data_IF_131221730968
#
_entry.id   IF_131221730968
#
_cell.length_a   1.000
_cell.length_b   1.000
_cell.length_c   1.000
_cell.angle_alpha   90.00
_cell.angle_beta   90.00
_cell.angle_gamma   90.00
#
_symmetry.space_group_name_H-M   'P 1'
#
loop_
_entity.id
_entity.type
_entity.pdbx_description
1 polymer ?
#
# COMPACT_ATOMS: atom_id res chain seq x y z
N UNK A 1 6.09 -19.02 3.29
CA UNK A 1 7.86 -18.48 3.44
C UNK A 1 8.19 -18.03 4.37
N UNK A 2 9.61 -18.18 4.59
CA UNK A 2 10.34 -18.47 6.03
C UNK A 2 10.29 -17.05 6.33
N UNK A 3 10.64 -16.64 7.80
CA UNK A 3 10.64 -15.11 8.27
C UNK A 3 11.70 -14.67 8.16
N UNK A 4 12.79 -15.34 7.88
CA UNK A 4 14.26 -14.46 7.25
C UNK A 4 14.06 -13.92 5.58
N UNK A 5 13.33 -15.22 4.87
CA UNK A 5 12.82 -14.61 3.38
C UNK A 5 12.13 -13.33 3.90
N UNK A 6 11.53 -13.04 4.45
CA UNK A 6 10.67 -12.14 4.56
C UNK A 6 11.37 -10.73 5.18
N UNK A 7 11.95 -10.88 6.27
CA UNK A 7 13.20 -9.86 6.93
C UNK A 7 13.80 -9.91 5.45
N UNK A 8 14.30 -10.15 4.74
CA UNK A 8 15.24 -9.93 3.32
C UNK A 8 14.68 -9.15 2.76
N UNK A 9 13.51 -9.07 2.20
CA UNK A 9 12.39 -8.54 1.74
C UNK A 9 12.33 -6.93 1.89
N UNK A 10 11.85 -7.31 3.53
CA UNK A 10 11.59 -5.43 3.78
C UNK A 10 13.31 -4.82 4.21
N UNK A 11 14.14 -5.25 4.47
CA UNK A 11 15.54 -5.17 4.23
C UNK A 11 15.92 -4.46 2.86
N UNK A 12 15.74 -5.06 1.95
CA UNK A 12 15.87 -4.31 0.07
C UNK A 12 15.47 -3.49 -0.06
N UNK A 13 13.90 -3.28 0.45
CA UNK A 13 12.56 -2.26 0.24
C UNK A 13 13.24 -1.03 0.86
N UNK A 14 13.82 -0.98 2.58
CA UNK A 14 14.12 0.34 3.37
C UNK A 14 15.54 0.40 2.72
N UNK A 15 16.07 -0.40 1.78
CA UNK A 15 17.29 0.37 1.69
C UNK A 15 16.88 1.10 0.06
N UNK A 16 16.33 0.13 -0.30
CA UNK A 16 15.68 1.07 -1.75
C UNK A 16 15.06 2.28 -1.74
N UNK A 17 13.91 2.23 -0.38
CA UNK A 17 13.40 3.76 -0.10
C UNK A 17 14.33 5.09 0.21
N UNK A 18 15.61 4.39 0.97
CA UNK A 18 16.55 5.36 1.14
C UNK A 18 17.86 6.20 0.23
N UNK A 19 17.15 5.04 -0.56
CA UNK A 19 18.07 6.17 -1.94
C UNK A 19 17.61 7.29 -2.29
N UNK A 20 16.26 7.41 -2.21
CA UNK A 20 15.41 8.34 -2.25
C UNK A 20 15.10 8.40 -4.14
N UNK A 21 15.29 7.23 -4.99
CA UNK A 21 14.47 7.05 -6.04
C UNK A 21 12.77 7.05 -6.13
N UNK A 22 12.38 7.16 -5.10
CA UNK A 22 10.57 6.91 -5.17
C UNK A 22 9.83 8.34 -4.69
N UNK A 23 10.95 9.04 -4.43
CA UNK A 23 10.96 10.91 -4.50
C UNK A 23 10.74 11.45 -5.18
N UNK A 24 11.60 10.83 -6.98
CA UNK A 24 11.00 11.44 -7.94
C UNK A 24 9.27 11.51 -8.23
N UNK A 25 8.56 12.58 -8.67
CA UNK A 25 7.29 12.30 -9.67
C UNK A 25 7.37 11.65 -10.22
N UNK A 26 8.23 11.96 -11.40
CA UNK A 26 7.97 11.27 -12.67
C UNK A 26 8.75 9.73 -12.88
N UNK A 27 9.03 8.99 -11.42
CA UNK A 27 9.02 8.07 -11.25
C UNK A 27 7.62 7.18 -10.93
N UNK A 28 7.32 7.96 -9.89
CA UNK A 28 6.33 7.54 -9.65
C UNK A 28 5.06 7.62 -10.43
N UNK A 29 4.77 8.20 -11.57
CA UNK A 29 3.76 8.57 -12.28
C UNK A 29 4.11 7.19 -13.65
N UNK A 30 5.52 7.10 -14.62
CA UNK A 30 5.60 5.84 -14.72
C UNK A 30 5.43 5.01 -13.75
N UNK A 31 5.28 4.36 -12.68
CA UNK A 31 5.40 3.51 -12.06
C UNK A 31 3.62 3.06 -12.02
N UNK A 32 2.40 4.07 -11.86
CA UNK A 32 1.44 4.55 -12.12
C UNK A 32 0.99 3.89 -13.25
N UNK A 33 1.43 4.52 -14.64
CA UNK A 33 1.09 4.08 -15.97
C UNK A 33 1.75 2.60 -16.47
N UNK A 34 2.54 2.36 -15.66
CA UNK A 34 3.08 0.56 -15.90
C UNK A 34 2.22 -0.39 -15.63
N UNK A 35 1.52 -0.04 -14.21
CA UNK A 35 0.51 -0.56 -13.67
C UNK A 35 -0.62 -0.44 -14.12
N UNK A 36 -0.96 0.85 -14.84
CA UNK A 36 -2.36 1.09 -15.28
C UNK A 36 -2.76 -0.31 -16.76
N UNK A 37 -1.57 -0.06 -17.54
CA UNK A 37 -1.24 -1.32 -18.49
C UNK A 37 -1.30 -2.18 -18.24
N UNK A 38 -0.62 -2.79 -17.49
CA UNK A 38 -0.52 -4.45 -16.92
C UNK A 38 -1.86 -4.47 -16.74
N UNK A 39 -2.54 -3.71 -15.83
CA UNK A 39 -4.14 -4.26 -15.18
C UNK A 39 -5.04 -4.12 -16.68
N UNK A 40 -4.48 -3.66 -17.67
CA UNK A 40 -5.89 -3.33 -18.53
C UNK A 40 -5.18 -4.44 -19.39
N UNK A 41 -3.81 -4.88 -19.13
CA UNK A 41 -4.09 -5.88 -20.61
C UNK A 41 -4.09 -7.33 -19.66
N UNK A 42 -4.14 -7.76 -18.74
CA UNK A 42 -4.26 -8.85 -17.43
C UNK A 42 -5.84 -9.04 -17.42
N UNK A 43 -6.85 -8.11 -18.39
CA UNK A 43 -8.50 -8.33 -17.98
C UNK A 43 -8.87 -9.17 -17.79
N UNK A 44 -8.71 -10.30 -18.96
CA UNK A 44 -9.43 -11.54 -18.67
C UNK A 44 -9.04 -12.47 -17.79
N UNK A 45 -7.81 -12.42 -17.39
CA UNK A 45 -7.30 -13.12 -16.47
C UNK A 45 -7.60 -12.67 -14.85
N UNK A 46 -7.75 -11.83 -14.66
CA UNK A 46 -8.25 -10.82 -13.84
C UNK A 46 -9.87 -11.47 -13.42
N UNK A 47 -10.46 -11.27 -14.28
CA UNK A 47 -12.09 -11.90 -14.75
C UNK A 47 -12.00 -13.01 -14.14
N UNK A 48 -11.35 -14.15 -15.06
CA UNK A 48 -11.48 -15.13 -14.38
C UNK A 48 -11.02 -15.87 -12.99
N UNK A 49 -9.96 -15.19 -12.36
CA UNK A 49 -9.41 -15.66 -11.13
C UNK A 49 -10.76 -14.66 -10.02
N UNK A 50 -11.27 -14.03 -9.98
CA UNK A 50 -12.48 -13.50 -9.52
C UNK A 50 -13.74 -13.83 -9.86
N UNK A 51 -13.86 -15.17 -10.99
CA UNK A 51 -14.84 -16.33 -11.50
C UNK A 51 -14.04 -17.03 -10.52
N UNK A 52 -13.41 -17.86 -10.55
CA UNK A 52 -13.01 -18.72 -9.75
C UNK A 52 -13.24 -18.87 -8.14
N UNK A 53 -12.92 -17.52 -7.75
CA UNK A 53 -12.62 -17.77 -5.96
C UNK A 53 -14.27 -16.91 -5.81
N UNK A 54 -14.79 -15.99 -6.04
CA UNK A 54 -15.65 -15.74 -5.81
C UNK A 54 -16.73 -15.91 -6.63
N UNK A 55 -16.81 -17.01 -7.56
CA UNK A 55 -18.16 -16.31 -8.82
C UNK A 55 -18.42 -15.42 -9.60
N UNK A 56 -17.68 -14.37 -9.04
CA UNK A 56 -18.32 -13.28 -9.92
C UNK A 56 -18.06 -12.50 -11.66
N UNK A 57 -19.41 -12.29 -12.07
CA UNK A 57 -19.29 -11.89 -13.52
C UNK A 57 -18.32 -10.88 -13.79
N UNK A 58 -18.13 -11.65 -15.09
CA UNK A 58 -16.63 -9.89 -15.83
C UNK A 58 -17.70 -8.73 -15.49
N UNK A 59 -18.69 -8.29 -15.93
CA UNK A 59 -19.19 -7.17 -14.71
C UNK A 59 -19.25 -6.35 -13.77
N UNK A 60 -19.16 -7.24 -13.10
CA UNK A 60 -19.21 -7.28 -11.51
C UNK A 60 -17.77 -7.48 -11.06
N UNK A 61 -16.87 -8.25 -11.78
CA UNK A 61 -15.27 -7.87 -11.63
C UNK A 61 -14.79 -6.42 -12.03
N UNK A 62 -15.22 -6.17 -12.92
CA UNK A 62 -14.82 -5.07 -14.06
C UNK A 62 -15.13 -3.85 -12.71
N UNK A 63 -16.66 -3.46 -12.51
CA UNK A 63 -17.70 -2.62 -12.00
C UNK A 63 -17.17 -2.23 -10.33
N UNK A 64 -16.72 -3.08 -9.53
CA UNK A 64 -16.54 -3.48 -8.33
C UNK A 64 -15.27 -3.68 -7.64
N UNK A 65 -14.16 -3.64 -8.91
CA UNK A 65 -12.59 -4.46 -8.74
C UNK A 65 -11.64 -3.25 -9.31
N UNK A 66 -11.60 -3.88 -10.79
CA UNK A 66 -10.50 -3.87 -11.54
C UNK A 66 -11.05 -2.13 -12.43
N UNK A 67 -11.91 -2.16 -12.53
CA UNK A 67 -12.71 -0.96 -12.94
C UNK A 67 -12.37 0.56 -11.88
N UNK A 68 -12.43 0.27 -10.36
CA UNK A 68 -12.42 1.19 -9.44
C UNK A 68 -10.63 1.22 -9.29
N UNK A 69 -9.65 0.34 -9.46
CA UNK A 69 -8.48 0.92 -9.48
C UNK A 69 -7.75 1.36 -10.26
N UNK A 70 -8.74 1.26 -11.81
CA UNK A 70 -7.91 1.91 -12.58
C UNK A 70 -8.68 3.22 -12.99
N UNK A 71 -9.62 3.61 -12.39
CA UNK A 71 -10.23 5.41 -12.10
C UNK A 71 -9.43 5.75 -10.97
N UNK A 72 -8.56 5.32 -10.03
CA UNK A 72 -8.02 5.74 -9.01
C UNK A 72 -6.85 6.01 -9.59
N UNK A 73 -6.22 4.90 -10.28
CA UNK A 73 -4.74 5.17 -11.17
C UNK A 73 -5.07 6.56 -11.72
N UNK A 74 -6.21 6.74 -12.90
CA UNK A 74 -6.37 7.95 -13.31
C UNK A 74 -6.60 9.32 -12.57
N UNK A 75 -6.89 9.13 -11.64
CA UNK A 75 -6.89 9.80 -10.98
C UNK A 75 -5.75 10.24 -10.13
N UNK A 76 -4.73 9.83 -9.71
CA UNK A 76 -3.54 9.80 -9.15
C UNK A 76 -2.73 10.45 -10.43
N UNK A 77 -3.08 9.88 -11.49
CA UNK A 77 -2.43 10.34 -12.25
C UNK A 77 -2.33 12.08 -12.76
N UNK A 78 -3.97 12.40 -12.74
CA UNK A 78 -3.99 13.99 -12.97
C UNK A 78 -3.67 14.51 -11.64
N UNK A 79 -4.07 13.89 -10.57
CA UNK A 79 -3.43 14.68 -9.53
C UNK A 79 -2.13 15.20 -8.55
N UNK A 80 -0.99 13.91 -8.86
CA UNK A 80 -0.09 13.71 -8.38
C UNK A 80 0.79 14.76 -8.21
N UNK A 81 1.02 15.57 -9.04
CA UNK A 81 1.89 16.78 -8.88
C UNK A 81 1.54 18.17 -7.94
N UNK A 82 0.04 17.84 -7.96
CA UNK A 82 -0.78 19.14 -7.08
C UNK A 82 -0.58 18.54 -5.70
N UNK A 83 -0.51 17.29 -5.38
CA UNK A 83 -0.53 16.95 -3.79
C UNK A 83 0.90 16.49 -3.58
N UNK A 84 1.62 16.61 -4.39
CA UNK A 84 3.36 16.83 -4.08
C UNK A 84 3.77 17.81 -4.06
N UNK A 85 3.22 18.84 -3.90
CA UNK A 85 3.47 20.48 -4.15
C UNK A 85 3.74 20.92 -2.56
N UNK A 86 4.85 21.24 -2.35
CA UNK A 86 5.01 22.22 -1.47
C UNK A 86 4.28 23.34 -1.10
N UNK A 87 3.20 23.90 0.07
CA UNK A 87 2.30 24.84 0.65
C UNK A 87 3.19 25.73 1.53
N UNK A 88 3.40 26.63 0.96
CA UNK A 88 3.81 28.55 1.91
C UNK A 88 2.75 28.44 3.09
N UNK A 89 3.07 28.95 3.69
CA UNK A 89 2.15 28.94 5.44
C UNK A 89 2.90 30.28 5.79
N UNK A 90 2.45 30.73 6.84
CA UNK A 90 2.47 32.11 7.50
C UNK A 90 3.81 31.71 8.11
N UNK A 91 4.68 33.05 8.38
CA UNK A 91 5.87 33.17 8.72
C UNK A 91 6.24 34.31 9.80
N UNK A 92 6.24 33.83 10.72
CA UNK A 92 6.01 35.01 11.87
C UNK A 92 7.14 35.91 11.31
N UNK A 93 7.07 37.26 11.68
CA UNK A 93 7.40 38.43 11.52
C UNK A 93 9.10 38.09 12.36
N UNK A 94 9.18 37.64 13.21
CA UNK A 94 10.42 37.54 14.07
C UNK A 94 11.64 36.80 12.96
N UNK A 95 11.22 36.06 12.41
CA UNK A 95 11.47 34.98 11.15
C UNK A 95 12.11 35.97 10.25
N UNK A 96 11.88 37.14 9.84
CA UNK A 96 11.69 37.85 8.64
C UNK A 96 13.19 37.50 7.80
N UNK A 97 12.97 37.41 6.70
CA UNK A 97 13.63 36.80 5.42
C UNK A 97 13.95 35.32 5.18
N UNK A 98 12.93 34.62 6.31
CA UNK A 98 12.38 32.60 6.32
C UNK A 98 11.46 32.72 4.99
N UNK A 99 11.20 31.39 4.75
CA UNK A 99 9.99 31.31 4.07
C UNK A 99 9.89 29.79 4.89
N UNK A 100 7.93 29.84 5.04
CA UNK A 100 8.06 28.60 6.04
C UNK A 100 6.72 27.74 5.03
N UNK A 101 6.91 26.87 4.91
CA UNK A 101 6.30 25.60 3.94
C UNK A 101 6.00 24.48 4.66
N UNK A 102 4.62 23.59 4.29
CA UNK A 102 4.60 22.56 4.46
C UNK A 102 5.26 21.35 3.36
N UNK A 103 5.64 20.41 3.69
CA UNK A 103 6.02 19.51 2.56
C UNK A 103 5.77 18.08 2.77
N UNK A 104 4.43 17.46 1.88
CA UNK A 104 4.44 16.04 1.82
C UNK A 104 5.58 15.64 1.85
N UNK A 105 5.58 14.80 2.38
CA UNK A 105 7.05 13.80 2.92
C UNK A 105 5.89 11.87 2.67
N UNK A 106 6.49 10.83 1.99
CA UNK A 106 6.43 9.90 2.23
C UNK A 106 6.78 9.37 4.11
N UNK A 107 6.14 7.79 4.06
CA UNK A 107 6.32 7.35 5.40
C UNK A 107 7.41 6.28 5.39
N UNK A 108 7.65 5.46 4.51
CA UNK A 108 8.48 4.61 4.27
C UNK A 108 8.70 3.21 3.86
N UNK A 109 8.27 2.13 4.03
CA UNK A 109 8.05 0.68 4.16
C UNK A 109 6.54 0.44 4.34
N UNK A 110 5.53 0.56 3.81
CA UNK A 110 4.64 0.02 3.65
C UNK A 110 4.03 -1.54 3.77
N UNK A 111 3.08 -1.51 4.66
CA UNK A 111 2.37 -3.47 4.63
C UNK A 111 1.44 -3.34 4.06
N UNK A 112 0.65 -3.81 3.12
CA UNK A 112 -0.90 -3.60 2.36
C UNK A 112 -1.40 -4.99 2.74
N UNK A 113 -2.52 -4.87 3.72
CA UNK A 113 -3.07 -6.59 4.24
C UNK A 113 -4.40 -6.73 3.22
N UNK A 114 -4.75 -7.28 2.57
CA UNK A 114 -5.91 -7.13 1.78
C UNK A 114 -6.89 -8.62 2.09
N UNK A 115 -8.12 -8.47 2.07
CA UNK A 115 -9.28 -9.09 2.67
C UNK A 115 -9.25 -10.36 0.93
N UNK A 116 -10.44 -11.19 1.41
CA UNK A 116 -10.86 -12.39 -0.01
C UNK A 116 -12.00 -11.55 -0.28
N UNK A 117 -13.18 -11.00 0.29
CA UNK A 117 -14.12 -10.43 -0.33
C UNK A 117 -13.95 -9.59 -1.58
N UNK A 118 -12.90 -8.60 -1.46
CA UNK A 118 -12.75 -7.46 -2.86
C UNK A 118 -11.04 -7.88 -3.02
N UNK A 119 -10.80 -8.87 -3.60
CA UNK A 119 -9.28 -9.47 -3.00
C UNK A 119 -8.22 -8.25 -4.17
N UNK A 120 -8.84 -8.03 -5.37
CA UNK A 120 -8.24 -7.01 -5.94
C UNK A 120 -8.18 -5.85 -5.54
N UNK A 121 -9.30 -5.02 -5.65
CA UNK A 121 -9.54 -4.12 -5.34
C UNK A 121 -8.61 -3.08 -3.73
N UNK A 122 -8.85 -4.09 -2.68
CA UNK A 122 -8.40 -3.67 -1.53
C UNK A 122 -7.26 -4.17 -1.84
N UNK A 123 -6.04 -4.68 -2.78
CA UNK A 123 -4.91 -4.80 -2.30
C UNK A 123 -4.15 -3.67 -3.65
N UNK A 124 -5.34 -3.63 -5.10
CA UNK A 124 -4.09 -2.15 -5.56
C UNK A 124 -4.61 -1.14 -5.43
N UNK A 125 -6.03 -0.91 -4.49
CA UNK A 125 -6.28 0.60 -4.58
C UNK A 125 -5.10 1.45 -3.20
N UNK A 126 -4.85 0.85 -2.28
CA UNK A 126 -4.13 1.56 -1.57
C UNK A 126 -2.73 1.16 -1.71
N UNK A 127 -2.22 0.63 -3.04
CA UNK A 127 -1.19 0.65 -3.16
C UNK A 127 -0.82 1.42 -4.57
N UNK A 128 -1.94 1.97 -5.34
CA UNK A 128 -1.95 3.23 -5.96
C UNK A 128 -1.58 4.13 -4.83
N UNK A 129 -2.11 4.20 -4.78
CA UNK A 129 -2.20 5.92 -2.99
C UNK A 129 -0.35 5.48 -2.46
N UNK A 130 -0.11 4.71 -1.90
CA UNK A 130 1.43 4.28 -1.83
C UNK A 130 2.36 4.68 -2.69
N UNK A 131 2.25 4.06 -3.94
CA UNK A 131 3.01 4.72 -5.26
C UNK A 131 3.40 5.95 -4.91
N UNK A 132 1.62 6.40 -5.44
CA UNK A 132 1.60 8.08 -5.23
C UNK A 132 2.46 8.97 -4.31
N UNK A 133 2.20 8.43 -3.31
CA UNK A 133 2.72 9.13 -1.96
C UNK A 133 4.20 8.94 -1.97
N UNK A 134 4.81 7.57 -2.67
CA UNK A 134 6.36 7.58 -2.80
C UNK A 134 6.94 6.92 -1.96
N UNK A 135 5.98 5.98 -1.24
CA UNK A 135 6.41 4.59 -0.50
C UNK A 135 7.25 3.61 -1.30
N UNK A 136 7.54 2.51 -0.70
CA UNK A 136 7.44 1.03 -0.83
C UNK A 136 6.68 0.27 -0.34
N UNK A 137 6.40 -0.72 -0.83
CA UNK A 137 5.10 -1.69 -0.02
C UNK A 137 5.27 -2.82 -0.53
N UNK A 138 5.15 -3.73 0.70
CA UNK A 138 4.51 -5.32 0.82
C UNK A 138 3.07 -5.79 0.89
N UNK A 139 2.51 -6.20 -0.42
CA UNK A 139 1.67 -6.74 -0.26
C UNK A 139 1.10 -7.74 0.44
N UNK A 140 0.41 -8.18 1.18
CA UNK A 140 -0.64 -9.27 1.32
C UNK A 140 -1.88 -9.97 1.06
N UNK A 141 -1.80 -10.23 0.02
CA UNK A 141 -3.23 -11.00 -0.79
C UNK A 141 -3.87 -11.64 0.17
N UNK A 142 -4.83 -11.44 0.50
CA UNK A 142 -5.54 -13.06 1.22
C UNK A 142 -5.15 -14.58 0.50
N UNK A 143 -4.96 -15.07 1.53
CA UNK A 143 -5.12 -16.91 1.11
C UNK A 143 -6.28 -17.42 0.90
N UNK A 144 -7.14 -16.54 0.93
CA UNK A 144 -8.80 -17.47 0.77
C UNK A 144 -8.90 -16.92 -0.71
N UNK A 145 -8.43 -16.05 -1.40
CA UNK A 145 -8.54 -15.89 -2.71
C UNK A 145 -7.88 -16.20 -3.51
N UNK A 146 -7.20 -17.60 -3.84
CA UNK A 146 -5.92 -18.02 -4.27
C UNK A 146 -5.46 -17.22 -5.75
N UNK A 147 -6.78 -17.64 -6.70
CA UNK A 147 -6.74 -17.32 -8.07
C UNK A 147 -5.88 -16.20 -8.05
N UNK A 148 -7.23 -15.26 -7.47
CA UNK A 148 -6.66 -13.57 -7.46
C UNK A 148 -5.50 -12.93 -7.08
N UNK A 149 -4.77 -13.63 -5.89
CA UNK A 149 -3.79 -13.74 -5.36
C UNK A 149 -2.66 -13.73 -6.44
N UNK A 150 -2.53 -15.19 -7.00
CA UNK A 150 -1.89 -15.19 -7.93
C UNK A 150 -1.65 -14.40 -8.95
N UNK A 151 -2.82 -13.42 -10.00
CA UNK A 151 -2.96 -12.38 -10.86
C UNK A 151 -2.40 -11.31 -10.38
N UNK A 152 -2.47 -10.92 -8.84
CA UNK A 152 -1.68 -10.10 -8.09
C UNK A 152 -0.23 -9.94 -8.48
N UNK A 153 -0.10 -11.38 -7.66
CA UNK A 153 1.62 -11.53 -7.55
C UNK A 153 2.04 -11.52 -9.17
N UNK A 154 1.42 -12.02 -10.22
CA UNK A 154 1.84 -11.83 -11.55
C UNK A 154 2.29 -10.61 -11.88
N UNK A 155 1.01 -9.87 -11.82
CA UNK A 155 1.16 -7.95 -12.45
C UNK A 155 2.28 -7.60 -11.36
N UNK A 156 2.41 -7.95 -9.91
CA UNK A 156 3.33 -6.78 -9.15
C UNK A 156 4.68 -7.43 -9.62
N UNK A 157 5.14 -8.13 -9.83
CA UNK A 157 6.23 -9.02 -10.56
C UNK A 157 6.87 -8.40 -11.99
N UNK A 158 5.62 -8.28 -12.76
CA UNK A 158 5.76 -7.99 -14.42
C UNK A 158 6.31 -5.63 -14.01
N UNK A 159 5.56 -5.61 -13.20
CA UNK A 159 5.75 -4.08 -12.76
C UNK A 159 7.04 -3.42 -12.26
N UNK A 160 7.57 -4.44 -11.41
CA UNK A 160 7.60 -3.83 -10.22
C UNK A 160 9.15 -4.69 -9.47
N UNK A 161 10.30 -4.59 -9.12
CA UNK A 161 10.92 -4.86 -8.78
C UNK A 161 10.86 -4.96 -7.33
N UNK A 162 10.93 -6.54 -6.68
CA UNK A 162 10.97 -6.61 -5.35
C UNK A 162 11.31 -6.12 -4.42
N UNK A 163 12.28 -4.73 -4.44
CA UNK A 163 13.07 -3.97 -3.59
C UNK A 163 11.75 -2.88 -3.17
N UNK A 164 10.72 -2.49 -4.72
CA UNK A 164 10.09 -1.62 -4.85
C UNK A 164 8.72 -1.70 -4.31
N UNK A 165 7.87 -2.95 -4.78
CA UNK A 165 6.53 -3.75 -4.29
C UNK A 165 6.90 -5.17 -4.22
N UNK A 166 6.91 -5.65 -3.38
CA UNK A 166 6.85 -6.71 -3.39
C UNK A 166 5.57 -8.06 -2.90
N UNK A 167 5.35 -9.16 -3.33
CA UNK A 167 4.26 -10.21 -2.34
C UNK A 167 4.59 -10.77 -1.93
N UNK A 168 3.96 -11.54 -0.73
CA UNK A 168 4.16 -12.27 0.21
C UNK A 168 2.86 -12.89 0.43
N UNK A 169 3.03 -13.85 -0.41
CA UNK A 169 2.06 -15.16 -0.37
C UNK A 169 1.77 -16.04 0.99
N UNK A 170 0.82 -16.70 0.78
CA UNK A 170 0.69 -17.82 2.13
C UNK A 170 -0.46 -17.27 3.06
N UNK A 171 -0.62 -17.79 4.41
CA UNK A 171 -1.86 -17.63 5.21
C UNK A 171 -1.52 -17.18 6.63
N UNK A 172 -1.64 -17.88 7.72
CA UNK A 172 -1.88 -17.14 8.71
C UNK A 172 -0.50 -16.92 9.71
N UNK A 173 0.91 -17.89 8.95
CA UNK A 173 2.12 -18.10 9.46
C UNK A 173 2.96 -16.91 8.73
N UNK A 174 2.65 -16.52 7.50
CA UNK A 174 3.50 -15.65 6.80
C UNK A 174 2.72 -14.34 7.72
N UNK A 175 1.54 -14.33 7.72
CA UNK A 175 0.24 -12.62 8.36
C UNK A 175 1.52 -12.35 9.71
N UNK A 176 1.57 -13.31 10.63
CA UNK A 176 2.02 -13.21 11.84
C UNK A 176 3.29 -12.77 11.81
N UNK A 177 4.25 -13.65 10.77
CA UNK A 177 5.72 -13.14 10.72
C UNK A 177 6.10 -11.32 10.46
N UNK A 178 4.85 -10.61 8.85
CA UNK A 178 5.01 -9.65 8.67
C UNK A 178 4.37 -8.50 9.79
N UNK A 179 3.58 -9.08 10.33
CA UNK A 179 3.67 -8.46 11.71
C UNK A 179 4.31 -8.19 12.81
N UNK A 180 5.21 -8.99 13.11
CA UNK A 180 6.47 -9.14 13.63
C UNK A 180 7.14 -8.02 13.53
N UNK A 181 7.52 -7.89 11.90
CA UNK A 181 8.30 -6.63 11.28
C UNK A 181 7.96 -5.55 11.32
N UNK A 182 8.91 -4.17 10.91
CA UNK A 182 8.73 -3.07 11.17
C UNK A 182 8.71 -2.91 10.14
N UNK A 183 7.11 -1.92 9.79
CA UNK A 183 6.53 -0.99 8.90
C UNK A 183 6.58 0.18 9.74
N UNK A 184 6.73 1.15 8.36
CA UNK A 184 6.21 2.82 8.88
C UNK A 184 5.03 2.80 8.59
N UNK A 185 4.55 2.46 7.65
CA UNK A 185 2.87 2.38 7.76
C UNK A 185 1.89 1.09 7.27
N UNK A 186 0.97 0.57 7.78
CA UNK A 186 0.10 -0.44 7.70
C UNK A 186 -0.94 -0.08 7.62
N UNK A 187 -1.62 -0.67 6.18
CA UNK A 187 -3.07 -0.60 5.67
C UNK A 187 -3.42 -1.87 5.86
N UNK A 188 -4.81 -2.37 6.55
CA UNK A 188 -5.48 -3.31 6.89
C UNK A 188 -6.38 -3.20 6.65
N UNK A 189 -7.25 -4.20 5.97
CA UNK A 189 -8.58 -4.52 5.83
C UNK A 189 -9.27 -5.75 6.31
N UNK A 190 -9.82 -6.25 6.71
CA UNK A 190 -10.20 -7.39 7.48
C UNK A 190 -11.02 -7.38 8.61
N UNK A 191 -10.98 -8.72 9.36
CA UNK A 191 -11.61 -8.49 10.80
C UNK A 191 -11.03 -7.78 11.84
N UNK A 192 -12.10 -7.46 13.02
CA UNK A 192 -11.94 -6.71 14.10
C UNK A 192 -10.35 -7.43 14.65
N UNK A 193 -10.51 -9.13 14.75
CA UNK A 193 -9.59 -9.78 15.53
C UNK A 193 -7.91 -9.81 14.96
N UNK A 194 -8.02 -9.75 14.07
CA UNK A 194 -6.76 -9.58 13.18
C UNK A 194 -6.75 -8.34 12.92
N UNK A 195 -7.18 -7.01 12.79
CA UNK A 195 -6.95 -5.49 12.97
C UNK A 195 -6.30 -5.21 14.66
N UNK A 196 -6.84 -5.98 15.50
CA UNK A 196 -6.17 -5.41 17.07
C UNK A 196 -5.30 -6.58 17.18
N UNK A 197 -4.97 -7.55 16.52
CA UNK A 197 -3.23 -8.20 16.50
C UNK A 197 -2.45 -7.48 15.74
N UNK A 198 -2.64 -6.93 15.07
CA UNK A 198 -1.85 -5.59 13.77
C UNK A 198 -1.69 -4.62 14.95
N UNK A 199 -2.75 -3.72 15.28
CA UNK A 199 -2.55 -2.75 16.26
C UNK A 199 -1.19 -3.30 17.43
N UNK A 200 -1.54 -4.24 18.09
CA UNK A 200 -1.09 -4.82 19.54
C UNK A 200 0.51 -5.13 19.14
N UNK A 201 0.90 -5.27 17.72
CA UNK A 201 2.64 -5.18 17.54
C UNK A 201 3.02 -3.92 17.08
N UNK A 202 2.45 -2.49 16.48
CA UNK A 202 2.44 -1.35 16.13
C UNK A 202 3.00 -0.99 17.42
N UNK A 203 2.77 -1.08 18.28
CA UNK A 203 2.71 -0.33 19.88
C UNK A 203 3.52 -0.78 20.64
N UNK A 204 4.18 -1.75 20.37
CA UNK A 204 5.20 -2.51 21.25
C UNK A 204 6.57 -1.55 20.75
N UNK A 205 6.09 -0.78 19.87
CA UNK A 205 7.37 -0.06 19.42
C UNK A 205 7.59 1.53 20.05
N UNK A 206 6.45 1.92 20.37
CA UNK A 206 6.85 3.46 20.98
C UNK A 206 8.02 3.09 22.41
N UNK A 207 8.93 3.67 22.05
CA UNK A 207 10.11 4.25 22.83
C UNK A 207 9.84 4.11 24.42
N UNK A 208 10.41 4.06 25.32
CA UNK A 208 10.14 4.97 26.35
C UNK A 208 10.08 6.25 26.69
N UNK A 209 9.14 6.99 25.72
CA UNK A 209 8.73 8.70 26.17
C UNK A 209 7.67 8.88 26.45
N UNK A 210 7.10 9.31 28.12
CA UNK A 210 6.16 9.28 28.67
C UNK A 210 4.92 9.48 27.95
N UNK A 211 3.50 8.93 28.22
CA UNK A 211 2.39 9.54 27.33
C UNK A 211 2.27 10.67 27.74
N UNK A 212 2.06 11.53 26.80
CA UNK A 212 1.30 12.53 26.31
C UNK A 212 0.07 11.98 26.63
N UNK A 213 -1.19 12.39 27.19
CA UNK A 213 -2.51 12.22 27.61
C UNK A 213 -2.65 11.79 26.32
N UNK A 214 -3.84 10.75 25.89
CA UNK A 214 -3.97 10.37 24.52
C UNK A 214 -4.88 11.65 24.00
N UNK A 215 -4.86 12.46 22.89
CA UNK A 215 -6.27 12.37 21.73
C UNK A 215 -6.86 11.09 21.40
N UNK A 216 -8.16 10.60 22.10
CA UNK A 216 -8.84 9.69 21.53
C UNK A 216 -8.56 9.50 19.32
N UNK A 217 -7.66 8.59 19.44
CA UNK A 217 -7.66 8.22 17.79
C UNK A 217 -8.56 7.60 17.51
N UNK A 218 -10.03 8.37 17.35
CA UNK A 218 -11.23 8.00 16.38
C UNK A 218 -10.54 7.04 14.97
N UNK A 219 -10.52 5.89 15.23
CA UNK A 219 -10.85 5.04 14.16
C UNK A 219 -12.14 5.20 13.46
N UNK A 220 -11.59 5.61 12.16
CA UNK A 220 -13.22 5.90 11.50
C UNK A 220 -13.21 4.30 10.86
N UNK A 221 -14.09 3.41 11.34
CA UNK A 221 -14.68 2.08 10.92
C UNK A 221 -15.60 2.33 9.53
N UNK A 222 -15.86 2.36 8.33
CA UNK A 222 -16.71 2.22 7.26
C UNK A 222 -17.12 0.93 7.86
N UNK A 223 -18.82 0.78 8.14
CA UNK A 223 -19.34 -0.59 8.24
C UNK A 223 -19.93 -0.66 6.39
#
# INVERSE_FOLDING_TARGET
MTQEAIQEIIRKQRNYFYTGATLNIDFRITALKKLQTSIQSHQEQINAALKSDLGKSSFESYMCESGLVLSEITYMLKHIRSLSKEKTVHTPLAQFHSRSYMKPSPYGVTLIMSPWNYPFLLTFDPLVDAIAAGNTAVLKPSAYSPATSNIICEIVRECFPEEYVAVVMGGRQENSCLLQEHFDYIFFTGSQAVGKEAVSYTHLFLSPFQPLQEPEAKLHWQR
#
